data_IF_123244916389
#
_entry.id   IF_123244916389
#
_cell.length_a   1.000
_cell.length_b   1.000
_cell.length_c   1.000
_cell.angle_alpha   90.00
_cell.angle_beta   90.00
_cell.angle_gamma   90.00
#
_symmetry.space_group_name_H-M   'P 1'
#
loop_
_entity.id
_entity.type
_entity.pdbx_description
1 polymer ?
#
# COMPACT_ATOMS: atom_id res chain seq x y z
N UNK A 1 -3.34 0.96 -14.95
CA UNK A 1 -2.40 2.11 -14.45
C UNK A 1 -1.95 1.31 -13.06
N UNK A 2 -0.93 1.96 -12.63
CA UNK A 2 -0.36 0.81 -11.42
C UNK A 2 -0.88 1.42 -10.33
N UNK A 3 -1.44 1.41 -9.01
CA UNK A 3 -1.49 1.26 -7.48
C UNK A 3 -0.15 1.91 -7.11
N UNK A 4 -0.33 3.23 -6.75
CA UNK A 4 1.39 4.14 -6.06
C UNK A 4 1.50 4.08 -4.59
N UNK A 5 2.33 3.50 -3.81
CA UNK A 5 2.39 3.68 -2.57
C UNK A 5 3.47 5.02 -2.43
N UNK A 6 3.10 5.85 -1.53
CA UNK A 6 4.10 6.84 -1.45
C UNK A 6 3.84 7.41 -0.19
N UNK A 7 4.96 7.89 0.37
CA UNK A 7 4.88 8.94 1.60
C UNK A 7 4.17 9.37 1.80
N UNK A 8 3.55 9.63 3.74
CA UNK A 8 2.02 10.30 3.21
C UNK A 8 2.80 11.95 3.46
N UNK A 9 4.00 11.92 4.08
CA UNK A 9 3.98 13.79 4.63
C UNK A 9 4.74 14.27 3.22
N UNK A 10 5.39 13.78 2.54
CA UNK A 10 6.06 14.41 1.06
C UNK A 10 5.88 13.87 -0.36
N UNK A 11 4.73 13.08 -0.51
CA UNK A 11 4.11 12.40 -1.57
C UNK A 11 5.36 11.83 -2.08
N UNK A 12 6.48 11.55 -1.99
CA UNK A 12 7.44 10.55 -2.50
C UNK A 12 7.33 9.38 -2.74
N UNK A 13 6.94 8.72 -3.57
CA UNK A 13 6.80 7.83 -4.18
C UNK A 13 7.68 6.44 -3.75
N UNK A 14 7.71 5.43 -3.25
CA UNK A 14 8.17 4.00 -2.78
C UNK A 14 7.92 3.13 -3.52
N UNK A 15 6.81 2.94 -4.11
CA UNK A 15 6.68 1.83 -5.10
C UNK A 15 5.32 1.55 -5.43
N UNK A 16 5.48 0.64 -6.37
CA UNK A 16 4.22 0.37 -7.31
C UNK A 16 3.69 -0.92 -7.90
N UNK A 17 2.83 -1.36 -8.11
CA UNK A 17 2.52 -2.72 -8.21
C UNK A 17 0.83 -2.28 -9.22
N UNK A 18 0.95 -3.65 -9.92
CA UNK A 18 -0.58 -3.81 -10.96
C UNK A 18 -1.85 -4.38 -10.60
N UNK A 19 -0.95 -5.48 -9.41
CA UNK A 19 -2.08 -6.78 -8.38
C UNK A 19 -2.40 -5.57 -7.60
N UNK A 20 -3.99 -6.13 -7.83
CA UNK A 20 -5.37 -5.87 -6.86
C UNK A 20 -5.02 -6.14 -5.42
N UNK A 21 -5.67 -4.89 -4.89
CA UNK A 21 -5.73 -5.56 -3.34
C UNK A 21 -6.86 -6.69 -3.20
N UNK A 22 -6.37 -7.83 -2.35
CA UNK A 22 -7.04 -8.49 -1.53
C UNK A 22 -7.62 -8.51 -0.23
N UNK A 23 -8.92 -8.80 -0.27
CA UNK A 23 -9.36 -8.45 1.33
C UNK A 23 -8.80 -9.67 2.76
N UNK A 24 -8.12 -9.04 3.52
CA UNK A 24 -7.37 -10.17 4.52
C UNK A 24 -8.13 -10.47 5.23
N UNK A 25 -9.19 -10.59 5.63
CA UNK A 25 -10.17 -11.35 6.58
C UNK A 25 -10.80 -10.20 7.19
N UNK A 26 -10.08 -8.96 7.82
CA UNK A 26 -10.65 -8.29 8.95
C UNK A 26 -11.43 -6.77 7.86
N UNK A 27 -11.82 -6.23 8.68
CA UNK A 27 -12.59 -4.67 8.02
C UNK A 27 -11.63 -3.74 7.39
N UNK A 28 -12.24 -3.98 6.20
CA UNK A 28 -11.32 -2.73 5.19
C UNK A 28 -9.20 -3.18 5.71
N UNK A 29 -8.72 -4.29 5.66
CA UNK A 29 -7.70 -5.46 5.66
C UNK A 29 -7.68 -5.61 4.29
N UNK A 30 -6.44 -5.19 3.63
CA UNK A 30 -6.25 -5.64 2.30
C UNK A 30 -4.55 -6.18 2.62
N UNK A 31 -4.63 -7.12 1.63
CA UNK A 31 -3.30 -7.63 1.20
C UNK A 31 -2.77 -7.61 -0.20
N UNK A 32 -1.74 -6.69 -0.68
CA UNK A 32 -1.72 -6.74 -1.87
C UNK A 32 -0.13 -6.71 -2.57
N UNK A 33 0.17 -7.59 -3.60
CA UNK A 33 1.40 -8.19 -3.68
C UNK A 33 2.26 -7.57 -5.28
N UNK A 34 3.39 -7.76 -5.87
CA UNK A 34 4.01 -7.60 -6.66
C UNK A 34 4.80 -5.84 -6.45
N UNK A 35 5.24 -5.72 -5.44
CA UNK A 35 5.26 -4.32 -5.12
C UNK A 35 6.66 -4.04 -5.87
N UNK A 36 6.78 -2.83 -6.65
CA UNK A 36 8.60 -2.84 -7.17
C UNK A 36 8.59 -1.28 -7.16
N UNK A 37 9.47 -1.05 -6.34
CA UNK A 37 11.11 -1.39 -5.37
C UNK A 37 9.86 -2.62 -4.29
N UNK A 38 10.53 -3.54 -3.87
CA UNK A 38 9.79 -5.19 -3.13
C UNK A 38 9.76 -4.22 -1.83
N UNK A 39 8.32 -4.46 -0.96
CA UNK A 39 8.15 -3.63 0.20
C UNK A 39 9.17 -3.83 0.87
N UNK A 40 9.62 -5.23 1.31
CA UNK A 40 10.77 -5.44 2.35
C UNK A 40 11.72 -4.71 2.37
N UNK A 41 11.83 -4.37 0.95
CA UNK A 41 13.66 -3.16 1.21
C UNK A 41 12.82 -1.81 0.93
N UNK A 42 11.83 -1.41 1.25
CA UNK A 42 11.39 -0.20 1.01
C UNK A 42 11.54 0.83 2.50
N UNK A 43 12.15 -0.25 3.62
CA UNK A 43 11.55 0.47 4.78
C UNK A 43 10.57 0.84 5.18
N UNK A 44 9.64 0.20 5.29
CA UNK A 44 8.46 0.21 5.81
C UNK A 44 8.06 0.05 7.14
N UNK A 45 7.30 0.45 7.96
CA UNK A 45 7.81 0.52 9.17
C UNK A 45 5.92 -0.32 9.41
N UNK A 46 5.58 -1.53 10.40
CA UNK A 46 4.84 -2.13 11.08
C UNK A 46 3.74 -0.73 11.83
N UNK A 47 2.62 -0.37 11.77
CA UNK A 47 1.67 0.54 11.88
C UNK A 47 1.77 1.73 11.58
N UNK A 48 3.36 2.05 10.03
CA UNK A 48 3.63 3.30 9.55
C UNK A 48 2.54 3.61 9.13
N UNK A 49 1.88 5.04 8.56
CA UNK A 49 0.77 5.87 7.89
C UNK A 49 1.62 6.31 6.23
N UNK A 50 0.49 5.76 5.23
CA UNK A 50 1.13 6.03 3.80
C UNK A 50 0.00 6.29 3.10
N UNK A 51 0.57 6.94 1.97
CA UNK A 51 -0.43 7.23 0.92
C UNK A 51 -0.70 5.91 -0.65
N UNK A 52 -1.79 5.98 -0.42
CA UNK A 52 -2.04 4.59 -1.91
C UNK A 52 -2.63 5.19 -2.81
N UNK A 53 -2.08 5.68 -3.99
CA UNK A 53 -3.09 5.92 -5.12
C UNK A 53 -3.49 5.19 -6.04
N UNK A 54 -4.90 5.33 -6.18
CA UNK A 54 -5.60 4.03 -6.94
C UNK A 54 -5.62 4.50 -8.63
N UNK A 55 -5.47 2.85 -9.06
CA UNK A 55 -5.53 3.23 -10.86
C UNK A 55 -6.95 3.34 -11.41
N UNK A 56 -8.10 3.49 -10.92
CA UNK A 56 -9.35 4.04 -11.41
C UNK A 56 -9.31 5.35 -11.44
N UNK A 57 -10.00 5.36 -12.86
CA UNK A 57 -10.64 6.86 -13.33
C UNK A 57 -11.06 7.70 -12.18
N UNK A 58 -10.38 9.10 -11.42
CA UNK A 58 -11.06 9.85 -10.57
C UNK A 58 -9.99 9.01 -8.98
N UNK A 59 -8.77 8.31 -9.67
CA UNK A 59 -7.49 8.22 -8.47
C UNK A 59 -7.62 8.95 -6.85
N UNK A 60 -8.72 7.47 -6.41
CA UNK A 60 -8.72 7.71 -4.80
C UNK A 60 -7.30 7.52 -4.37
N UNK A 61 -7.00 8.51 -3.23
CA UNK A 61 -6.17 9.04 -2.56
C UNK A 61 -6.42 8.53 -1.41
N UNK A 62 -5.70 6.90 -0.81
CA UNK A 62 -6.37 6.62 0.21
C UNK A 62 -5.30 6.46 1.43
N UNK A 63 -5.50 6.98 2.42
CA UNK A 63 -4.39 7.21 4.01
C UNK A 63 -4.58 5.63 4.32
N UNK A 64 -3.91 5.01 4.49
CA UNK A 64 -2.98 3.21 4.98
C UNK A 64 -2.03 3.03 5.82
N UNK A 65 -2.53 2.25 6.48
CA UNK A 65 -1.68 2.30 7.82
C UNK A 65 -1.23 0.71 7.20
N UNK A 66 0.58 0.51 7.61
CA UNK A 66 0.70 -0.92 7.25
C UNK A 66 0.22 -1.73 8.66
N UNK A 67 0.41 -2.89 8.11
CA UNK A 67 -0.48 -3.61 9.51
C UNK A 67 0.83 -4.71 9.34
N UNK A 68 1.31 -5.67 8.13
CA UNK A 68 2.23 -6.28 8.02
C UNK A 68 3.30 -6.27 6.94
N UNK A 69 4.61 -6.62 6.58
CA UNK A 69 5.25 -7.18 5.54
C UNK A 69 5.76 -8.42 5.38
N UNK A 70 5.44 -8.72 4.37
CA UNK A 70 5.65 -10.02 4.06
C UNK A 70 6.61 -10.63 3.35
N UNK A 71 7.60 -10.84 4.17
CA UNK A 71 8.89 -10.73 4.17
C UNK A 71 8.97 -12.20 3.24
N UNK A 72 10.20 -12.03 2.01
CA UNK A 72 10.30 -12.70 0.59
C UNK A 72 9.18 -12.62 0.12
N UNK A 73 8.07 -11.94 0.19
CA UNK A 73 6.93 -12.23 -0.81
C UNK A 73 6.90 -10.82 -1.77
N UNK A 74 7.57 -9.81 -1.59
CA UNK A 74 7.14 -8.89 -2.02
C UNK A 74 5.20 -8.11 -2.00
N UNK A 75 5.36 -8.49 -0.40
CA UNK A 75 3.50 -8.45 -0.52
C UNK A 75 3.78 -7.19 0.82
N UNK A 76 2.55 -6.83 1.32
CA UNK A 76 2.32 -6.12 2.51
C UNK A 76 0.15 -6.25 2.46
N UNK A 77 0.09 -6.19 3.92
CA UNK A 77 -0.77 -6.08 4.50
C UNK A 77 -1.28 -4.33 5.14
N UNK A 78 -2.68 -4.20 4.60
CA UNK A 78 -2.86 -2.68 4.91
C UNK A 78 -4.26 -2.46 5.79
N UNK A 79 -4.46 -1.83 6.24
CA UNK A 79 -6.01 -1.11 6.72
C UNK A 79 -5.86 0.02 6.48
N UNK A 80 -7.11 0.62 5.63
CA UNK A 80 -7.45 1.63 4.69
C UNK A 80 -7.78 2.38 6.31
N UNK A 81 -7.75 3.69 6.28
CA UNK A 81 -8.04 4.96 7.22
C UNK A 81 -9.34 5.65 6.84
N UNK A 82 -8.94 6.15 5.32
CA UNK A 82 -10.16 7.25 4.60
C UNK A 82 -9.04 7.32 3.60
N UNK A 83 -9.36 8.65 3.21
CA UNK A 83 -9.43 9.53 2.24
C UNK A 83 -8.16 10.08 2.18
N UNK A 84 -6.79 10.47 1.48
CA UNK A 84 -5.61 10.68 1.77
C UNK A 84 -5.36 12.76 1.70
#
# INVERSE_FOLDING_TARGET
>A
MPYILKSYETGTTLSQTTDAPQAAGAFEEYAQAGWVPAAAGLGLSRGGVYRLDDPMPGGVKRKIKVVAIGAGLNAFTYVREGVA
#
